data_IF_172214824834
#
_entry.id   IF_172214824834
#
_cell.length_a   1.000
_cell.length_b   1.000
_cell.length_c   1.000
_cell.angle_alpha   90.00
_cell.angle_beta   90.00
_cell.angle_gamma   90.00
#
_symmetry.space_group_name_H-M   'P 1'
#
loop_
_entity.id
_entity.type
_entity.pdbx_description
1 polymer ?
#
# COMPACT_ATOMS: atom_id res chain seq x y z
N UNK A 1 2.65 -3.94 -16.82
CA UNK A 1 4.05 -3.83 -15.68
C UNK A 1 2.92 -2.95 -14.54
N UNK A 2 3.40 -3.53 -13.20
CA UNK A 2 2.28 -2.65 -12.60
C UNK A 2 3.28 -1.47 -11.28
N UNK A 3 4.46 -1.97 -11.88
CA UNK A 3 5.97 -0.62 -11.16
C UNK A 3 5.73 0.57 -11.58
N UNK A 4 6.48 1.43 -10.94
CA UNK A 4 6.63 2.77 -11.24
C UNK A 4 7.52 2.87 -11.95
N UNK A 5 7.45 3.57 -13.42
CA UNK A 5 8.62 3.44 -14.65
C UNK A 5 9.79 4.38 -13.58
N UNK A 6 9.87 5.42 -12.50
CA UNK A 6 11.34 5.59 -12.08
C UNK A 6 11.95 4.67 -11.03
N UNK A 7 11.20 3.38 -10.62
CA UNK A 7 11.60 2.26 -9.77
C UNK A 7 11.90 1.39 -10.07
N UNK A 8 11.21 1.34 -11.51
CA UNK A 8 11.78 0.57 -12.24
C UNK A 8 13.33 0.37 -12.96
N UNK A 9 13.17 1.43 -13.51
CA UNK A 9 14.15 2.13 -14.03
C UNK A 9 16.10 2.10 -13.38
N UNK A 10 15.41 2.70 -11.87
CA UNK A 10 16.30 2.58 -11.08
C UNK A 10 16.61 1.16 -10.57
N UNK A 11 16.12 0.54 -10.11
CA UNK A 11 16.63 -1.05 -10.17
C UNK A 11 17.14 -1.84 -11.36
N UNK A 12 16.40 -1.31 -12.70
CA UNK A 12 17.31 -1.81 -13.79
C UNK A 12 18.63 -1.12 -13.77
N UNK A 13 18.95 -0.14 -13.88
CA UNK A 13 20.10 0.46 -13.75
C UNK A 13 21.46 0.23 -12.64
N UNK A 14 20.69 -0.89 -11.19
CA UNK A 14 21.38 -0.90 -10.54
C UNK A 14 21.90 -2.57 -11.37
N UNK A 15 20.75 -3.01 -11.60
CA UNK A 15 21.47 -4.77 -11.73
C UNK A 15 22.55 -4.37 -13.08
N UNK A 16 22.11 -3.60 -14.36
CA UNK A 16 22.67 -3.29 -15.58
C UNK A 16 24.45 -3.01 -14.78
N UNK A 17 24.60 -1.95 -13.79
CA UNK A 17 25.43 -1.87 -13.67
C UNK A 17 26.60 -3.14 -12.87
N UNK A 18 26.00 -3.52 -11.84
CA UNK A 18 26.27 -4.83 -10.82
C UNK A 18 26.83 -6.23 -11.84
N UNK A 19 25.90 -6.19 -13.13
CA UNK A 19 26.45 -7.08 -14.30
C UNK A 19 27.46 -6.82 -14.88
N UNK A 20 27.54 -5.46 -15.78
CA UNK A 20 28.93 -5.05 -15.85
C UNK A 20 29.97 -5.10 -15.36
N UNK A 21 30.24 -4.30 -14.36
CA UNK A 21 31.30 -4.78 -13.78
C UNK A 21 31.92 -5.99 -13.15
N UNK A 22 30.65 -7.12 -12.77
CA UNK A 22 31.05 -8.58 -12.56
C UNK A 22 31.69 -9.05 -13.90
N UNK A 23 31.38 -8.75 -15.11
CA UNK A 23 31.65 -9.17 -16.71
C UNK A 23 33.30 -9.06 -16.72
N UNK A 24 33.63 -7.52 -15.76
CA UNK A 24 34.96 -7.15 -16.04
C UNK A 24 35.88 -8.02 -15.55
N UNK A 25 36.81 -8.42 -16.69
CA UNK A 25 37.87 -9.26 -16.20
C UNK A 25 39.15 -8.56 -15.56
N UNK A 26 39.32 -7.91 -14.00
CA UNK A 26 40.11 -7.35 -13.30
C UNK A 26 41.38 -7.88 -12.86
N UNK A 27 42.41 -6.86 -13.67
CA UNK A 27 43.68 -7.75 -13.34
C UNK A 27 44.27 -7.70 -11.43
N UNK A 28 43.60 -7.29 -11.07
CA UNK A 28 43.36 -7.02 -9.45
C UNK A 28 42.36 -7.54 -8.51
N UNK A 29 42.47 -8.65 -7.60
CA UNK A 29 41.20 -9.42 -7.26
C UNK A 29 41.06 -8.15 -6.06
N UNK A 30 41.86 -7.45 -5.26
CA UNK A 30 41.53 -7.04 -4.36
C UNK A 30 40.97 -5.81 -4.91
N UNK A 31 41.31 -5.12 -5.98
CA UNK A 31 40.30 -4.23 -6.76
C UNK A 31 38.82 -4.41 -6.76
N UNK A 32 38.64 -5.65 -7.44
CA UNK A 32 37.63 -6.05 -8.18
C UNK A 32 36.59 -6.25 -6.52
N UNK A 33 37.17 -6.68 -5.31
CA UNK A 33 36.49 -6.78 -4.26
C UNK A 33 35.83 -5.15 -3.36
N UNK A 34 36.62 -4.62 -3.73
CA UNK A 34 36.80 -3.05 -3.20
C UNK A 34 35.51 -2.77 -3.94
N UNK A 35 35.52 -2.36 -5.33
CA UNK A 35 34.64 -1.99 -6.10
C UNK A 35 32.69 -2.28 -6.30
N UNK A 36 33.12 -3.97 -6.00
CA UNK A 36 31.96 -4.83 -5.53
C UNK A 36 31.04 -4.40 -4.21
N UNK A 37 31.91 -4.14 -3.10
CA UNK A 37 31.38 -3.62 -2.04
C UNK A 37 30.85 -2.40 -2.36
N UNK A 38 31.50 -1.44 -2.86
CA UNK A 38 31.13 0.00 -2.88
C UNK A 38 29.70 0.14 -3.28
N UNK A 39 29.74 -0.93 -4.61
CA UNK A 39 28.52 -0.78 -5.60
C UNK A 39 27.23 -1.48 -4.88
N UNK A 40 27.73 -2.35 -3.54
CA UNK A 40 26.32 -3.06 -2.76
C UNK A 40 26.09 -1.49 -2.42
N UNK A 41 26.83 -1.26 -1.20
CA UNK A 41 26.68 -0.19 -0.49
C UNK A 41 25.69 1.09 -1.26
N UNK A 42 25.91 1.27 -2.22
CA UNK A 42 25.14 2.56 -3.27
C UNK A 42 23.84 2.21 -3.26
N UNK A 43 23.95 0.44 -4.08
CA UNK A 43 22.75 -0.18 -4.23
C UNK A 43 21.83 0.31 -2.67
N UNK A 44 22.25 -0.53 -1.96
CA UNK A 44 21.24 -0.08 -0.33
C UNK A 44 21.18 1.02 -0.37
N UNK A 45 21.59 2.00 -0.48
CA UNK A 45 21.45 3.86 -0.04
C UNK A 45 20.44 4.10 -1.25
N UNK A 46 20.16 3.61 -2.22
CA UNK A 46 19.19 4.00 -3.23
C UNK A 46 18.18 3.07 -2.73
N UNK A 47 18.01 1.90 -2.70
CA UNK A 47 17.07 0.87 -2.53
C UNK A 47 16.12 1.81 -1.04
N UNK A 48 16.56 1.82 0.03
CA UNK A 48 16.73 2.82 1.25
C UNK A 48 15.71 4.35 0.70
N UNK A 49 16.46 4.70 0.10
CA UNK A 49 16.12 6.48 -0.67
C UNK A 49 14.49 5.96 -0.96
N UNK A 50 14.31 4.87 -1.83
CA UNK A 50 13.48 4.71 -3.06
C UNK A 50 12.19 4.09 -1.75
N UNK A 51 12.14 3.38 -1.66
CA UNK A 51 11.19 3.23 -0.07
C UNK A 51 11.03 4.21 0.55
N UNK A 52 11.52 4.87 1.56
CA UNK A 52 11.53 6.22 2.10
C UNK A 52 10.79 7.03 1.42
N UNK A 53 11.23 7.32 -0.20
CA UNK A 53 10.71 8.32 -0.53
C UNK A 53 8.75 8.07 -1.01
N UNK A 54 8.77 6.74 -1.56
CA UNK A 54 7.65 5.86 -1.91
C UNK A 54 6.38 5.65 -0.15
N UNK A 55 7.21 5.60 1.00
CA UNK A 55 6.16 5.47 1.78
C UNK A 55 5.61 7.26 1.91
N UNK A 56 6.53 8.22 1.82
CA UNK A 56 6.26 9.65 2.18
C UNK A 56 4.99 10.17 1.14
N UNK A 57 5.24 9.44 0.20
CA UNK A 57 4.44 9.60 -1.55
C UNK A 57 2.90 9.17 -1.00
N UNK A 58 3.31 8.11 -0.06
CA UNK A 58 1.96 7.13 -0.18
C UNK A 58 1.43 7.72 1.18
N UNK A 59 1.63 8.00 1.73
CA UNK A 59 0.85 8.78 3.21
C UNK A 59 0.32 10.08 2.79
N UNK A 60 1.48 10.95 2.08
CA UNK A 60 0.49 12.38 1.39
C UNK A 60 -0.68 11.88 0.55
N UNK A 61 -0.59 10.81 -0.10
CA UNK A 61 -1.92 10.79 -0.92
C UNK A 61 -2.74 9.92 -0.19
N UNK A 62 -2.65 9.27 0.85
CA UNK A 62 -3.76 8.48 1.42
C UNK A 62 -4.76 9.75 2.09
N UNK A 63 -4.03 10.24 2.96
CA UNK A 63 -4.19 11.51 3.70
C UNK A 63 -5.56 12.35 2.51
N UNK A 64 -5.17 12.88 1.37
CA UNK A 64 -5.76 13.46 0.47
C UNK A 64 -7.47 12.73 -0.13
N UNK A 65 -7.48 11.31 0.25
CA UNK A 65 -8.45 10.60 -0.31
C UNK A 65 -9.60 10.76 0.49
N UNK A 66 -10.91 10.33 -0.02
CA UNK A 66 -12.03 10.81 0.47
C UNK A 66 -12.45 9.96 1.61
N UNK A 67 -13.59 10.29 2.52
CA UNK A 67 -13.01 9.61 3.78
C UNK A 67 -14.68 8.62 4.14
N UNK A 68 -15.37 8.53 2.63
CA UNK A 68 -16.93 8.23 2.53
C UNK A 68 -16.71 6.62 1.93
N UNK A 69 -17.92 5.81 1.49
CA UNK A 69 -17.94 5.19 1.35
C UNK A 69 -18.02 5.18 -0.33
N UNK A 70 -17.41 6.15 -1.00
CA UNK A 70 -17.56 6.43 -2.68
C UNK A 70 -15.46 6.27 -2.39
N UNK A 71 -15.31 6.23 -1.61
CA UNK A 71 -13.35 6.01 -1.45
C UNK A 71 -13.07 4.79 -2.49
N UNK A 72 -12.09 4.62 -3.24
CA UNK A 72 -11.67 3.52 -4.22
C UNK A 72 -9.79 3.73 -3.93
N UNK A 73 -9.43 2.76 -3.58
CA UNK A 73 -7.67 2.70 -4.07
C UNK A 73 -7.71 2.94 -5.49
N UNK A 74 -6.77 3.94 -5.49
CA UNK A 74 -6.05 4.33 -6.62
C UNK A 74 -4.99 3.34 -7.26
N UNK A 75 -4.84 3.18 -8.55
CA UNK A 75 -3.85 2.54 -9.37
C UNK A 75 -2.04 3.21 -8.29
N UNK A 76 -1.99 4.31 -8.20
CA UNK A 76 -0.49 4.83 -7.70
C UNK A 76 -0.60 4.03 -6.55
N UNK A 77 -1.63 4.09 -5.71
CA UNK A 77 -1.36 3.42 -4.15
C UNK A 77 -1.17 1.78 -4.40
N UNK A 78 -1.94 0.81 -5.16
CA UNK A 78 -1.13 -0.47 -5.45
C UNK A 78 0.02 -0.47 -6.37
N UNK A 79 0.44 0.47 -6.76
CA UNK A 79 1.82 0.79 -7.68
C UNK A 79 3.22 0.86 -6.20
N UNK A 80 2.36 1.77 -5.50
CA UNK A 80 3.61 2.33 -4.39
C UNK A 80 4.19 0.82 -3.61
N UNK A 81 2.62 0.17 -3.08
CA UNK A 81 3.02 -1.14 -2.56
C UNK A 81 3.85 -2.16 -3.95
N UNK A 82 3.69 -2.25 -4.77
CA UNK A 82 4.26 -3.05 -5.87
C UNK A 82 6.05 -2.45 -5.84
N UNK A 83 6.11 -1.01 -5.53
CA UNK A 83 7.60 -1.20 -5.88
C UNK A 83 8.24 -1.16 -4.00
N UNK A 84 7.64 -1.52 -2.84
CA UNK A 84 8.09 -2.20 -1.85
C UNK A 84 8.49 -3.78 -2.42
N UNK A 85 7.80 -4.65 -2.49
CA UNK A 85 7.95 -5.54 -3.34
C UNK A 85 9.00 -5.66 -4.56
N UNK A 86 9.14 -4.76 -5.19
CA UNK A 86 10.40 -4.75 -5.83
C UNK A 86 11.61 -4.41 -5.15
N UNK A 87 11.24 -3.32 -3.90
CA UNK A 87 12.75 -3.43 -3.28
C UNK A 87 12.88 -4.71 -2.78
N UNK A 88 12.47 -5.35 -2.06
CA UNK A 88 12.81 -6.85 -1.50
C UNK A 88 13.01 -7.77 -2.43
N UNK A 89 12.62 -7.76 -3.66
CA UNK A 89 13.44 -8.59 -4.31
C UNK A 89 14.82 -8.00 -5.11
N UNK A 90 14.53 -6.66 -5.11
CA UNK A 90 15.80 -6.52 -5.41
C UNK A 90 17.27 -6.27 -4.41
N UNK A 91 16.79 -5.63 -2.79
CA UNK A 91 17.91 -6.27 -2.08
C UNK A 91 18.14 -7.70 -1.82
N UNK A 92 17.71 -8.65 -1.96
CA UNK A 92 18.58 -9.80 -2.18
C UNK A 92 19.03 -10.25 -2.93
N UNK A 93 18.94 -9.50 -4.30
CA UNK A 93 19.91 -9.91 -5.15
C UNK A 93 20.83 -9.50 -5.17
N UNK A 94 20.59 -8.03 -5.51
CA UNK A 94 21.99 -6.79 -5.59
C UNK A 94 22.75 -6.51 -4.35
N UNK A 95 22.23 -7.17 -3.47
CA UNK A 95 22.46 -6.78 -1.64
C UNK A 95 22.72 -8.11 -1.02
N UNK A 96 24.23 -9.13 -1.70
CA UNK A 96 24.57 -10.09 -1.13
C UNK A 96 25.84 -10.36 -0.91
N UNK A 97 26.43 -10.41 0.59
CA UNK A 97 27.79 -10.20 0.86
C UNK A 97 28.30 -11.52 1.67
N UNK A 98 29.03 -11.45 1.13
CA UNK A 98 29.62 -12.81 2.08
C UNK A 98 29.64 -12.57 3.50
N UNK A 99 29.65 -13.93 3.88
CA UNK A 99 30.14 -14.29 5.43
C UNK A 99 31.27 -13.65 6.21
N UNK A 100 31.22 -13.02 6.66
CA UNK A 100 31.92 -12.43 7.69
C UNK A 100 32.60 -10.61 7.63
N UNK A 101 31.73 -9.89 6.99
CA UNK A 101 31.92 -8.45 6.98
C UNK A 101 31.01 -7.80 6.64
N UNK A 102 29.98 -7.72 6.46
CA UNK A 102 28.71 -7.08 6.32
C UNK A 102 27.54 -7.60 6.38
N UNK A 103 26.98 -8.52 7.05
CA UNK A 103 25.43 -9.42 7.20
C UNK A 103 24.63 -8.47 7.81
N UNK A 104 25.39 -7.40 8.07
CA UNK A 104 24.25 -5.96 9.11
C UNK A 104 23.42 -5.71 8.25
N UNK A 105 23.86 -5.10 6.49
CA UNK A 105 23.10 -3.95 5.95
C UNK A 105 22.02 -5.13 5.28
N UNK A 106 22.09 -5.86 5.02
CA UNK A 106 21.25 -6.68 4.09
C UNK A 106 20.19 -6.99 5.27
N UNK A 107 20.07 -7.11 6.25
CA UNK A 107 19.35 -7.55 7.53
C UNK A 107 18.93 -5.60 7.63
N UNK A 108 19.57 -4.77 7.58
CA UNK A 108 18.98 -3.35 8.08
C UNK A 108 17.92 -3.01 6.48
N UNK A 109 18.36 -3.53 5.61
CA UNK A 109 17.23 -2.65 4.30
C UNK A 109 16.17 -3.84 4.13
N UNK A 110 16.26 -5.17 4.73
CA UNK A 110 15.05 -5.98 4.36
C UNK A 110 14.15 -5.59 5.85
N UNK A 111 14.69 -5.61 6.92
CA UNK A 111 13.81 -4.99 8.33
C UNK A 111 13.36 -3.51 7.75
N UNK A 112 13.98 -2.75 7.14
CA UNK A 112 13.69 -1.64 6.87
C UNK A 112 11.99 -1.50 5.80
N UNK A 113 12.32 -2.44 4.82
CA UNK A 113 11.63 -2.37 3.66
C UNK A 113 10.30 -3.61 4.63
N UNK A 114 10.16 -4.14 5.67
CA UNK A 114 9.13 -4.94 6.46
C UNK A 114 8.32 -3.83 7.29
N UNK A 115 8.96 -3.07 7.68
CA UNK A 115 8.58 -1.74 8.56
C UNK A 115 7.90 -1.10 7.48
N UNK A 116 8.40 -0.70 6.85
CA UNK A 116 7.35 0.60 5.87
C UNK A 116 6.14 -0.44 5.15
N UNK A 117 6.32 -1.97 4.81
CA UNK A 117 5.24 -2.58 4.48
C UNK A 117 4.30 -2.73 5.23
N UNK A 118 4.34 -2.65 6.72
CA UNK A 118 3.63 -3.01 7.99
C UNK A 118 2.79 -1.43 8.14
N UNK A 119 3.93 -0.63 8.22
CA UNK A 119 3.52 0.78 8.69
C UNK A 119 2.26 1.17 7.32
N UNK A 120 2.61 1.08 6.37
CA UNK A 120 1.54 1.29 4.58
C UNK A 120 0.30 0.52 4.93
N UNK A 121 0.38 -0.62 5.70
CA UNK A 121 -0.72 -1.36 5.69
C UNK A 121 -1.71 -0.86 6.89
N UNK A 122 -0.99 -0.53 7.96
CA UNK A 122 -1.64 0.23 9.28
C UNK A 122 -2.51 1.26 8.23
N UNK A 123 -1.22 2.82 8.51
CA UNK A 123 -2.14 3.43 7.32
C UNK A 123 -3.34 3.20 6.69
N UNK A 124 -3.68 2.10 5.58
CA UNK A 124 -4.39 1.52 5.00
C UNK A 124 -6.01 1.46 5.86
N UNK A 125 -5.64 0.45 7.19
CA UNK A 125 -6.80 -0.10 7.83
C UNK A 125 -7.09 0.72 8.54
N UNK A 126 -6.59 2.15 8.85
CA UNK A 126 -6.98 3.38 9.53
C UNK A 126 -7.70 4.29 9.03
N UNK A 127 -7.29 4.30 7.24
CA UNK A 127 -7.90 4.68 6.25
C UNK A 127 -9.66 3.93 6.11
N UNK A 128 -9.51 2.56 6.33
CA UNK A 128 -10.66 1.98 6.28
C UNK A 128 -11.58 2.42 7.24
N UNK A 129 -11.11 2.47 8.79
CA UNK A 129 -11.84 2.22 9.98
C UNK A 129 -12.66 3.73 9.93
N UNK A 130 -11.79 4.63 9.29
CA UNK A 130 -12.48 6.38 9.13
C UNK A 130 -13.61 6.29 8.74
N UNK A 131 -13.67 5.69 7.50
CA UNK A 131 -14.68 5.09 6.46
C UNK A 131 -15.84 4.17 7.43
N UNK A 132 -15.32 3.54 8.21
CA UNK A 132 -16.40 2.27 9.11
C UNK A 132 -17.01 3.60 10.20
N UNK A 133 -16.45 4.34 10.96
CA UNK A 133 -16.65 4.98 11.60
C UNK A 133 -17.64 6.28 11.31
N UNK A 134 -17.12 7.10 10.06
CA UNK A 134 -18.14 7.27 9.15
C UNK A 134 -19.62 7.07 8.88
N UNK A 135 -19.57 5.64 8.46
CA UNK A 135 -20.90 4.85 8.41
C UNK A 135 -21.58 4.43 9.67
N UNK A 136 -20.97 4.06 10.59
CA UNK A 136 -21.43 3.87 12.37
C UNK A 136 -21.66 5.13 13.01
N UNK A 137 -21.42 6.40 12.98
CA UNK A 137 -21.76 7.72 13.15
C UNK A 137 -23.43 7.73 12.36
N UNK A 138 -23.49 7.72 11.48
CA UNK A 138 -24.60 7.97 10.45
C UNK A 138 -25.75 7.13 10.87
N UNK A 139 -25.39 5.91 11.09
CA UNK A 139 -26.01 4.25 11.95
C UNK A 139 -26.84 5.29 13.10
N UNK A 140 -25.97 5.23 13.86
CA UNK A 140 -26.40 5.39 15.39
C UNK A 140 -26.91 6.64 15.75
N UNK A 141 -27.00 7.99 14.39
CA UNK A 141 -28.04 9.19 14.74
C UNK A 141 -29.13 8.53 13.55
N UNK A 142 -29.28 7.41 13.20
CA UNK A 142 -30.83 7.16 12.56
C UNK A 142 -31.39 6.38 14.07
N UNK A 143 -30.45 5.16 14.85
CA UNK A 143 -30.83 4.91 16.70
C UNK A 143 -31.13 6.21 17.50
N UNK A 144 -30.47 6.88 17.34
CA UNK A 144 -30.56 8.24 18.42
C UNK A 144 -31.85 9.18 18.24
N UNK A 145 -31.94 9.09 16.53
CA UNK A 145 -32.88 10.52 16.02
C UNK A 145 -34.98 10.19 15.34
N UNK A 146 -34.99 9.80 16.96
CA UNK A 146 -36.37 10.50 16.68
C UNK A 146 -37.29 11.37 16.05
N UNK A 147 -35.94 11.90 15.66
CA UNK A 147 -36.53 13.86 14.90
C UNK A 147 -36.56 14.65 13.56
N UNK A 148 -36.42 13.06 13.23
CA UNK A 148 -36.78 13.80 11.23
C UNK A 148 -37.81 12.71 11.06
N UNK A 149 -38.40 11.94 12.43
CA UNK A 149 -39.58 10.89 12.25
C UNK A 149 -41.25 11.60 12.56
N UNK A 150 -41.06 13.21 12.87
CA UNK A 150 -42.43 13.89 13.29
C UNK A 150 -42.96 14.45 11.50
N UNK A 151 -41.79 15.01 10.90
CA UNK A 151 -42.50 15.50 9.45
C UNK A 151 -41.87 15.10 8.47
N UNK A 152 -41.60 13.65 8.23
CA UNK A 152 -41.26 12.49 7.28
C UNK A 152 -41.80 11.50 7.67
N UNK A 153 -42.41 10.87 8.72
CA UNK A 153 -43.34 9.49 8.89
C UNK A 153 -44.79 9.78 8.60
N UNK A 154 -45.04 11.56 8.37
CA UNK A 154 -46.05 11.89 7.99
C UNK A 154 -46.73 11.27 6.39
N UNK A 155 -45.39 12.04 5.77
CA UNK A 155 -45.34 11.65 4.14
C UNK A 155 -45.22 10.94 3.39
N UNK A 156 -44.33 9.99 4.22
CA UNK A 156 -43.70 8.47 3.85
C UNK A 156 -44.85 7.47 4.40
N UNK A 157 -45.52 7.17 5.48
CA UNK A 157 -46.91 6.19 5.53
C UNK A 157 -47.89 6.28 4.61
N UNK A 158 -47.53 7.38 3.96
CA UNK A 158 -48.87 7.71 2.77
C UNK A 158 -47.98 7.32 1.69
N UNK A 159 -47.01 6.97 1.27
CA UNK A 159 -46.28 6.74 0.05
C UNK A 159 -45.76 5.03 0.38
N UNK A 160 -45.45 4.65 1.50
CA UNK A 160 -45.16 3.54 1.62
C UNK A 160 -46.36 2.08 1.43
N UNK A 161 -47.63 2.43 1.46
CA UNK A 161 -48.51 1.59 0.79
C UNK A 161 -48.72 1.44 -0.93
N UNK A 162 -48.37 2.19 -1.14
CA UNK A 162 -47.80 2.31 -2.77
C UNK A 162 -47.01 1.97 -3.27
N UNK A 163 -45.76 2.29 -3.03
CA UNK A 163 -44.77 2.24 -3.36
C UNK A 163 -43.41 1.47 -2.34
N UNK A 164 -42.54 0.35 -2.47
CA UNK A 164 -41.21 -0.09 -1.70
C UNK A 164 -40.52 1.33 -1.21
N UNK A 165 -40.48 1.75 -0.14
CA UNK A 165 -39.57 2.75 0.65
C UNK A 165 -38.29 1.92 1.19
N UNK A 166 -37.32 2.72 0.28
CA UNK A 166 -35.94 2.06 0.85
C UNK A 166 -36.00 2.15 2.69
N UNK A 167 -35.02 1.56 3.01
CA UNK A 167 -34.76 1.65 4.69
C UNK A 167 -33.18 2.29 4.31
N UNK A 168 -33.22 4.02 4.71
CA UNK A 168 -31.96 4.35 4.69
C UNK A 168 -30.83 4.07 5.58
N UNK A 169 -31.28 2.96 6.59
CA UNK A 169 -30.19 2.31 7.31
C UNK A 169 -29.82 1.16 6.79
N UNK A 170 -30.89 -0.16 5.55
CA UNK A 170 -29.92 -0.98 5.46
C UNK A 170 -29.04 -0.48 4.10
N UNK A 171 -29.31 0.80 3.49
CA UNK A 171 -28.46 1.35 2.10
C UNK A 171 -27.33 1.58 2.71
N UNK A 172 -26.59 2.30 3.87
CA UNK A 172 -25.57 2.57 4.22
C UNK A 172 -24.56 1.14 5.04
N UNK A 173 -25.09 0.26 5.17
CA UNK A 173 -24.84 -1.28 5.23
C UNK A 173 -24.14 -1.67 3.79
N UNK A 174 -25.07 -2.28 3.33
CA UNK A 174 -24.69 -2.31 1.96
C UNK A 174 -24.03 -1.24 0.84
N UNK A 175 -24.09 0.05 1.29
CA UNK A 175 -22.84 0.98 0.90
C UNK A 175 -21.61 0.33 1.35
N UNK A 176 -21.51 0.31 2.81
CA UNK A 176 -19.92 -0.44 3.19
C UNK A 176 -19.52 -1.43 2.54
N UNK A 177 -20.19 -2.93 2.73
CA UNK A 177 -19.66 -3.94 2.28
C UNK A 177 -19.16 -3.55 0.66
N UNK A 178 -20.20 -2.93 -0.28
CA UNK A 178 -19.84 -2.52 -1.38
C UNK A 178 -18.38 -1.81 -1.67
N UNK A 179 -17.95 -1.21 -0.70
CA UNK A 179 -16.92 -0.66 -0.41
C UNK A 179 -15.63 -1.35 0.17
N UNK A 180 -15.99 -1.96 0.82
CA UNK A 180 -14.77 -3.17 1.47
C UNK A 180 -14.30 -4.10 0.09
N UNK A 181 -15.85 -4.74 -0.54
CA UNK A 181 -15.35 -5.42 -1.61
C UNK A 181 -14.28 -4.66 -2.96
N UNK A 182 -15.03 -3.37 -3.49
CA UNK A 182 -14.50 -3.51 -4.73
C UNK A 182 -13.19 -2.59 -4.16
N UNK A 183 -12.97 -1.93 -2.51
CA UNK A 183 -11.43 -2.21 -2.69
C UNK A 183 -10.41 -3.12 -2.35
N UNK A 184 -10.88 -4.29 -1.87
CA UNK A 184 -10.55 -5.56 -1.70
C UNK A 184 -9.72 -6.01 -3.10
N UNK A 185 -11.31 -5.81 -3.82
CA UNK A 185 -10.99 -6.52 -5.53
C UNK A 185 -9.67 -5.79 -6.13
N UNK A 186 -9.59 -4.45 -6.01
CA UNK A 186 -8.61 -3.23 -6.48
C UNK A 186 -7.23 -3.49 -6.15
N UNK A 187 -7.34 -4.15 -4.85
CA UNK A 187 -5.89 -4.32 -4.29
C UNK A 187 -5.63 -5.85 -4.59
N UNK A 188 -6.22 -6.82 -4.46
CA UNK A 188 -6.14 -8.36 -5.16
C UNK A 188 -5.70 -8.26 -6.56
N UNK A 189 -6.31 -7.17 -7.66
CA UNK A 189 -5.99 -7.22 -9.15
C UNK A 189 -4.79 -6.37 -9.27
N UNK A 190 -3.97 -5.69 -8.35
CA UNK A 190 -3.25 -5.06 -8.84
C UNK A 190 -1.84 -4.96 -8.14
N UNK A 191 -1.81 -5.43 -6.73
CA UNK A 191 -0.71 -5.66 -5.83
C UNK A 191 -0.16 -6.82 -5.84
N UNK A 192 0.97 -7.44 -6.15
CA UNK A 192 1.59 -8.36 -6.60
C UNK A 192 1.98 -9.48 -5.30
N UNK A 193 1.89 -8.87 -4.43
CA UNK A 193 1.98 -10.28 -3.20
C UNK A 193 0.86 -9.68 -2.28
N UNK A 194 0.19 -11.15 -2.51
CA UNK A 194 -0.72 -11.24 -1.40
C UNK A 194 -0.95 -11.71 -0.16
N UNK A 195 -0.37 -11.56 0.73
CA UNK A 195 -0.03 -12.10 1.89
C UNK A 195 -0.06 -9.85 2.52
N UNK A 196 0.40 -9.36 1.31
CA UNK A 196 0.06 -7.57 2.16
C UNK A 196 -1.45 -7.30 2.05
N UNK A 197 -1.95 -8.20 1.17
CA UNK A 197 -3.46 -8.29 1.19
C UNK A 197 -4.37 -9.22 1.82
N UNK A 198 -3.98 -10.21 2.70
CA UNK A 198 -4.40 -10.60 3.87
C UNK A 198 -4.33 -9.80 5.28
N UNK A 199 -2.80 -9.22 5.25
CA UNK A 199 -2.48 -8.41 6.53
C UNK A 199 -3.81 -7.46 6.35
N UNK A 200 -4.00 -7.29 5.50
CA UNK A 200 -5.07 -5.64 5.61
C UNK A 200 -6.21 -5.74 5.97
N UNK A 201 -6.82 -7.50 5.30
CA UNK A 201 -8.01 -7.50 5.63
C UNK A 201 -8.24 -8.45 6.88
N UNK A 202 -7.34 -9.44 7.32
CA UNK A 202 -7.47 -10.22 8.60
C UNK A 202 -8.02 -9.06 9.85
#
# INVERSE_FOLDING_TARGET
SNGSATSEDLFWKLDALQTFIGDLHWPEEEFAKHLEQRLKLMASDMIESSVKRTRAAFEAKLQKMSRSTDFRVTQSICTMFNVLVDAKKQSVKLCHMEIGQENQYHTKIDELIEDTVKEMIAMMIGKFVTVLEGVLSKLGRYDEGTLFSSFLSFTMKAASKYVDVPKPGMDLSDSYITFVRQNQDILRDKVNEEMYIERLFD
#
